data_IF_714356273065
#
_entry.id   IF_714356273065
#
_cell.length_a   1.000
_cell.length_b   1.000
_cell.length_c   1.000
_cell.angle_alpha   90.00
_cell.angle_beta   90.00
_cell.angle_gamma   90.00
#
_symmetry.space_group_name_H-M   'P 1'
#
loop_
_entity.id
_entity.type
_entity.pdbx_description
1 polymer ?
#
# COMPACT_ATOMS: atom_id res chain seq x y z
N UNK A 1 33.73 1.83 29.38
CA UNK A 1 33.19 1.59 28.72
C UNK A 1 32.36 2.86 27.91
N UNK A 2 33.22 2.95 26.42
CA UNK A 2 33.52 3.95 25.91
C UNK A 2 32.26 4.93 25.13
N UNK A 3 31.66 6.22 25.57
CA UNK A 3 31.05 6.75 24.73
C UNK A 3 30.42 6.59 23.78
N UNK A 4 31.86 6.73 23.17
CA UNK A 4 31.49 6.47 21.08
C UNK A 4 31.20 5.73 20.95
N UNK A 5 31.41 4.35 21.96
CA UNK A 5 30.97 3.14 20.86
C UNK A 5 29.43 3.00 21.84
N UNK A 6 28.55 3.48 21.99
CA UNK A 6 27.60 3.42 22.24
C UNK A 6 26.37 4.00 21.82
N UNK A 7 27.44 5.83 21.28
CA UNK A 7 26.69 6.51 20.45
C UNK A 7 26.66 6.10 18.98
N UNK A 8 28.09 4.91 18.21
CA UNK A 8 27.99 4.47 17.22
C UNK A 8 27.36 3.29 16.98
N UNK A 9 27.03 2.50 18.07
CA UNK A 9 25.79 1.16 17.89
C UNK A 9 24.76 1.44 17.94
N UNK A 10 24.42 2.81 18.53
CA UNK A 10 22.70 3.21 18.36
C UNK A 10 22.25 3.62 16.86
N UNK A 11 23.25 5.04 16.33
CA UNK A 11 22.99 4.87 15.27
C UNK A 11 23.05 3.74 14.33
N UNK A 12 23.95 2.25 14.20
CA UNK A 12 23.59 1.44 13.41
C UNK A 12 22.51 1.06 13.81
N UNK A 13 21.87 0.95 14.90
CA UNK A 13 20.50 0.24 15.33
C UNK A 13 19.37 1.27 14.31
N UNK A 14 19.74 2.42 14.68
CA UNK A 14 18.59 2.96 14.25
C UNK A 14 18.61 2.62 12.38
N UNK A 15 19.89 2.96 11.75
CA UNK A 15 19.88 2.25 10.38
C UNK A 15 19.04 1.29 9.80
N UNK A 16 19.47 0.20 11.65
CA UNK A 16 19.00 -0.94 11.27
C UNK A 16 17.14 -1.57 11.35
N UNK A 17 16.85 -0.33 11.61
CA UNK A 17 15.23 0.05 11.74
C UNK A 17 14.20 -0.23 10.23
N UNK A 18 15.09 0.30 8.97
CA UNK A 18 14.78 0.31 7.78
C UNK A 18 14.90 -0.90 7.01
N UNK A 19 14.21 -1.55 7.69
CA UNK A 19 13.47 -3.16 6.62
C UNK A 19 12.82 -3.05 5.58
N UNK A 20 12.77 -3.09 4.62
CA UNK A 20 11.57 -2.71 3.63
C UNK A 20 10.68 -3.78 3.78
N UNK A 21 9.40 -2.94 4.99
CA UNK A 21 8.36 -3.80 4.57
C UNK A 21 7.97 -3.99 6.38
N UNK A 22 8.95 -3.46 7.70
CA UNK A 22 8.34 -3.17 8.91
C UNK A 22 6.92 -2.47 8.90
N UNK A 23 6.54 -2.49 9.92
CA UNK A 23 5.52 -1.44 10.61
C UNK A 23 5.55 -0.38 10.79
N UNK A 24 5.01 0.72 10.43
CA UNK A 24 4.92 1.75 10.53
C UNK A 24 5.24 2.63 11.81
N UNK A 25 6.52 3.08 11.93
CA UNK A 25 7.01 3.41 14.06
C UNK A 25 7.10 4.93 14.16
N UNK A 26 6.82 5.63 14.53
CA UNK A 26 7.17 6.59 14.84
C UNK A 26 8.84 6.89 15.54
N UNK A 27 9.50 7.35 15.15
CA UNK A 27 10.95 7.65 14.72
C UNK A 27 11.17 8.05 16.46
N UNK A 28 11.83 7.59 17.24
CA UNK A 28 12.56 7.80 18.70
C UNK A 28 13.00 9.37 18.52
N UNK A 29 13.04 10.49 19.27
CA UNK A 29 13.58 11.54 19.35
C UNK A 29 15.11 11.73 19.34
N UNK A 30 15.94 11.99 18.71
CA UNK A 30 17.30 12.44 18.99
C UNK A 30 17.59 13.73 20.16
N UNK A 31 18.32 14.15 20.38
CA UNK A 31 18.23 15.39 21.52
C UNK A 31 18.53 16.43 20.51
N UNK A 32 17.96 17.55 20.26
CA UNK A 32 17.68 18.86 19.52
C UNK A 32 17.73 19.64 20.12
N UNK A 33 18.83 20.38 19.34
CA UNK A 33 19.46 21.83 20.91
C UNK A 33 19.51 22.76 19.66
N UNK A 34 18.35 23.84 20.56
CA UNK A 34 17.57 25.11 19.85
C UNK A 34 18.36 26.22 19.97
N UNK A 35 19.47 26.06 20.36
CA UNK A 35 20.63 27.49 20.35
C UNK A 35 20.71 27.98 19.09
N UNK A 36 21.28 29.01 18.98
CA UNK A 36 21.37 30.04 17.83
C UNK A 36 22.62 29.41 16.67
N UNK A 37 23.55 28.71 17.60
CA UNK A 37 24.83 27.79 16.41
C UNK A 37 23.59 26.14 16.16
N UNK A 38 23.30 26.47 16.59
CA UNK A 38 22.79 24.37 16.22
C UNK A 38 21.60 23.94 15.90
N UNK A 39 20.94 25.70 16.02
CA UNK A 39 19.61 25.85 15.40
C UNK A 39 19.49 25.18 13.58
N UNK A 40 20.39 25.58 12.64
CA UNK A 40 20.21 24.70 11.49
C UNK A 40 20.26 23.52 11.61
N UNK A 41 21.43 22.76 12.39
CA UNK A 41 21.56 21.51 12.02
C UNK A 41 20.13 20.83 12.77
N UNK A 42 19.54 21.50 13.58
CA UNK A 42 18.17 20.85 14.56
C UNK A 42 17.13 21.02 13.55
N UNK A 43 16.89 21.77 12.49
CA UNK A 43 15.97 21.65 11.23
C UNK A 43 16.12 21.14 10.81
N UNK A 44 17.45 21.04 10.20
CA UNK A 44 17.48 19.49 9.12
C UNK A 44 17.64 18.43 9.66
N UNK A 45 17.19 17.92 10.78
CA UNK A 45 17.00 16.74 11.58
C UNK A 45 15.67 16.56 11.63
N UNK A 46 14.96 17.58 11.71
CA UNK A 46 13.42 17.77 11.67
C UNK A 46 12.91 17.32 10.26
N UNK A 47 13.50 17.81 9.47
CA UNK A 47 13.10 17.98 8.14
C UNK A 47 13.75 16.63 7.43
N UNK A 48 14.47 15.98 8.01
CA UNK A 48 14.80 14.83 7.27
C UNK A 48 13.81 13.60 8.04
N UNK A 49 13.36 13.89 9.61
CA UNK A 49 12.78 12.69 10.12
C UNK A 49 11.20 13.11 9.13
N UNK A 50 10.95 14.04 9.07
CA UNK A 50 9.32 14.35 8.06
C UNK A 50 9.37 13.81 6.62
N UNK A 51 10.76 14.13 5.55
CA UNK A 51 11.18 13.34 4.95
C UNK A 51 11.27 11.73 5.04
N UNK A 52 11.77 10.84 5.91
CA UNK A 52 11.65 9.43 6.10
C UNK A 52 10.48 8.77 6.91
N UNK A 53 9.61 10.24 7.19
CA UNK A 53 8.19 9.58 7.39
C UNK A 53 7.32 9.18 6.15
N UNK A 54 7.45 9.88 5.43
CA UNK A 54 7.18 10.07 3.71
C UNK A 54 7.30 8.88 2.79
N UNK A 55 8.86 8.95 3.12
CA UNK A 55 9.69 7.91 2.02
C UNK A 55 9.33 6.26 2.78
N UNK A 56 9.15 6.01 4.53
CA UNK A 56 9.04 4.90 4.38
C UNK A 56 7.26 4.75 4.10
N UNK A 57 6.94 5.29 4.42
CA UNK A 57 5.18 5.11 4.10
C UNK A 57 5.11 4.43 2.58
N UNK A 58 5.80 5.52 1.86
CA UNK A 58 6.20 4.69 0.18
C UNK A 58 6.47 3.61 -0.03
N UNK A 59 7.65 3.22 0.50
CA UNK A 59 8.66 1.88 0.74
C UNK A 59 7.31 1.05 1.25
N UNK A 60 6.89 1.08 2.54
CA UNK A 60 5.85 0.42 2.58
C UNK A 60 4.44 0.11 1.52
N UNK A 61 3.84 0.85 1.03
CA UNK A 61 3.13 1.14 -0.17
C UNK A 61 3.54 -0.05 -0.99
N UNK A 62 5.02 0.16 -2.16
CA UNK A 62 5.38 0.03 -2.59
C UNK A 62 5.17 -1.88 -2.46
N UNK A 63 6.13 -2.20 -1.25
CA UNK A 63 6.39 -3.77 -0.88
C UNK A 63 5.07 -4.07 -0.77
N UNK A 64 4.34 -3.67 0.23
CA UNK A 64 2.49 -4.51 0.30
C UNK A 64 2.21 -4.75 -1.15
N UNK A 65 2.39 -3.11 -2.05
CA UNK A 65 1.78 -4.36 -3.44
C UNK A 65 1.97 -5.61 -4.46
N UNK A 66 3.15 -6.12 -3.64
CA UNK A 66 3.95 -7.14 -4.70
C UNK A 66 2.90 -8.19 -4.31
N UNK A 67 2.81 -8.51 -3.01
CA UNK A 67 1.68 -9.65 -2.74
C UNK A 67 0.48 -9.61 -3.72
N UNK A 68 -0.19 -8.48 -3.33
CA UNK A 68 -1.52 -8.08 -3.80
C UNK A 68 -1.43 -8.42 -5.35
N UNK A 69 -0.50 -8.00 -6.29
CA UNK A 69 -0.07 -7.96 -7.62
C UNK A 69 -0.23 -9.71 -7.89
N UNK A 70 0.77 -10.38 -7.09
CA UNK A 70 0.87 -11.58 -7.28
C UNK A 70 -0.09 -12.25 -7.50
N UNK A 71 -0.86 -12.35 -6.16
CA UNK A 71 -2.51 -13.00 -5.91
C UNK A 71 -3.74 -12.35 -6.83
N UNK A 72 -3.50 -11.31 -7.33
CA UNK A 72 -4.68 -11.18 -8.27
C UNK A 72 -3.84 -11.60 -9.86
N UNK A 73 -2.56 -11.81 -10.19
CA UNK A 73 -2.59 -12.53 -11.24
C UNK A 73 -2.26 -13.86 -11.58
N UNK A 74 -2.47 -14.65 -9.99
CA UNK A 74 -3.03 -15.71 -9.82
C UNK A 74 -4.41 -16.63 -9.84
N UNK A 75 -4.80 -15.55 -9.07
CA UNK A 75 -6.51 -15.52 -9.76
C UNK A 75 -6.55 -15.51 -11.00
N UNK A 76 -5.97 -14.67 -11.46
CA UNK A 76 -6.80 -14.52 -13.33
C UNK A 76 -6.33 -15.96 -13.74
N UNK A 77 -5.05 -16.09 -14.04
CA UNK A 77 -4.54 -17.36 -14.62
C UNK A 77 -5.86 -18.40 -14.62
N UNK A 78 -5.52 -18.84 -13.20
CA UNK A 78 -6.48 -19.83 -12.76
C UNK A 78 -7.87 -19.32 -13.03
N UNK A 79 -8.40 -18.82 -13.05
CA UNK A 79 -9.99 -18.38 -13.95
C UNK A 79 -9.73 -18.46 -15.59
N UNK A 80 -8.84 -17.97 -16.04
CA UNK A 80 -8.88 -17.93 -17.65
C UNK A 80 -8.48 -19.60 -17.79
N UNK A 81 -7.51 -20.15 -17.18
CA UNK A 81 -7.38 -21.66 -17.59
C UNK A 81 -8.00 -22.69 -17.40
N UNK A 82 -8.78 -22.33 -16.09
CA UNK A 82 -9.91 -23.43 -15.52
C UNK A 82 -11.17 -23.28 -16.62
N UNK A 83 -11.73 -21.89 -16.83
CA UNK A 83 -12.83 -21.72 -18.25
C UNK A 83 -12.14 -22.07 -19.77
N UNK A 84 -11.11 -22.37 -20.08
CA UNK A 84 -10.43 -22.90 -21.23
C UNK A 84 -10.76 -24.58 -21.29
N UNK A 85 -10.19 -24.61 -19.83
CA UNK A 85 -10.44 -26.65 -19.70
C UNK A 85 -11.69 -26.66 -19.69
N UNK A 86 -12.85 -25.61 -19.20
CA UNK A 86 -14.32 -26.42 -19.18
C UNK A 86 -14.98 -26.18 -20.36
N UNK A 87 -14.16 -24.98 -21.68
CA UNK A 87 -14.74 -25.01 -22.74
C UNK A 87 -14.04 -26.02 -23.99
N UNK A 88 -12.69 -26.26 -23.23
CA UNK A 88 -11.71 -27.33 -24.65
C UNK A 88 -12.44 -28.95 -24.39
N UNK A 89 -12.57 -29.52 -22.93
CA UNK A 89 -13.34 -30.41 -22.70
C UNK A 89 -13.63 -31.75 -23.40
N UNK A 90 -15.35 -30.40 -23.91
CA UNK A 90 -16.24 -31.59 -24.68
C UNK A 90 -15.93 -31.61 -26.12
N UNK A 91 -14.92 -31.11 -26.34
CA UNK A 91 -14.42 -30.55 -27.78
C UNK A 91 -13.26 -31.71 -27.88
N UNK A 92 -12.47 -32.02 -27.10
CA UNK A 92 -11.56 -33.12 -27.11
C UNK A 92 -11.78 -34.15 -27.44
N UNK A 93 -12.39 -34.19 -26.03
CA UNK A 93 -13.41 -35.84 -26.16
C UNK A 93 -14.31 -36.89 -27.26
N UNK A 94 -14.56 -35.09 -27.58
CA UNK A 94 -15.47 -35.64 -29.46
C UNK A 94 -14.09 -35.70 -30.37
N UNK A 95 -12.86 -34.88 -30.57
CA UNK A 95 -12.00 -35.57 -31.40
C UNK A 95 -11.34 -36.72 -31.66
N UNK A 96 -10.63 -37.13 -29.89
CA UNK A 96 -9.99 -37.86 -29.42
C UNK A 96 -11.00 -39.55 -28.46
N UNK A 97 -12.05 -39.73 -29.36
CA UNK A 97 -12.99 -40.92 -28.73
C UNK A 97 -12.44 -41.99 -28.77
N UNK A 98 -11.26 -41.92 -29.15
CA UNK A 98 -10.82 -43.63 -28.92
C UNK A 98 -9.52 -43.86 -27.92
N UNK A 99 -9.24 -42.04 -27.59
CA UNK A 99 -7.23 -42.22 -26.48
C UNK A 99 -8.42 -41.33 -24.56
N UNK A 100 -9.22 -40.62 -25.31
CA UNK A 100 -10.00 -39.85 -23.48
C UNK A 100 -11.31 -40.83 -22.66
N UNK A 101 -11.80 -41.48 -23.29
CA UNK A 101 -12.74 -42.21 -23.17
C UNK A 101 -12.81 -42.76 -21.30
N UNK A 102 -11.70 -42.51 -20.25
CA UNK A 102 -11.39 -42.09 -19.43
C UNK A 102 -12.29 -41.10 -19.02
N UNK A 103 -12.04 -39.88 -19.60
CA UNK A 103 -12.42 -38.75 -19.02
C UNK A 103 -13.49 -38.07 -19.11
N UNK A 104 -14.50 -38.60 -17.79
CA UNK A 104 -15.63 -38.40 -17.17
C UNK A 104 -16.22 -36.33 -17.55
N UNK A 105 -17.63 -36.35 -18.20
CA UNK A 105 -18.16 -35.09 -18.91
C UNK A 105 -18.06 -34.30 -17.23
N UNK A 106 -18.20 -34.85 -16.20
CA UNK A 106 -18.32 -34.13 -14.75
C UNK A 106 -17.10 -33.26 -14.42
N UNK A 107 -15.96 -33.74 -15.05
CA UNK A 107 -14.30 -32.53 -15.43
C UNK A 107 -14.81 -31.61 -15.86
N UNK A 108 -15.46 -31.35 -16.68
CA UNK A 108 -16.14 -29.83 -17.38
C UNK A 108 -16.93 -29.19 -16.18
N UNK A 109 -17.81 -29.51 -15.48
CA UNK A 109 -18.53 -28.71 -14.69
C UNK A 109 -17.97 -28.74 -13.01
N UNK A 110 -16.44 -29.32 -12.87
CA UNK A 110 -15.19 -29.15 -11.99
C UNK A 110 -14.80 -28.01 -12.16
N UNK A 111 -14.11 -28.13 -13.48
CA UNK A 111 -13.41 -26.68 -14.05
C UNK A 111 -14.48 -25.32 -14.31
N UNK A 112 -15.22 -25.69 -14.62
CA UNK A 112 -16.33 -24.47 -14.16
C UNK A 112 -16.40 -23.68 -12.88
N UNK A 113 -16.68 -24.64 -12.08
CA UNK A 113 -17.01 -24.82 -10.69
C UNK A 113 -15.40 -23.47 -9.86
N UNK A 114 -14.61 -24.73 -10.30
CA UNK A 114 -13.05 -23.98 -9.96
C UNK A 114 -13.28 -22.46 -10.17
N UNK A 115 -13.40 -22.15 -11.77
CA UNK A 115 -13.31 -21.26 -12.18
C UNK A 115 -14.06 -19.64 -11.65
N UNK A 116 -15.35 -20.60 -10.88
CA UNK A 116 -16.13 -19.80 -10.05
C UNK A 116 -15.86 -19.45 -8.78
N UNK A 117 -15.25 -20.25 -8.18
CA UNK A 117 -14.47 -19.94 -6.53
C UNK A 117 -13.28 -19.13 -6.77
N UNK A 118 -12.56 -19.15 -7.71
CA UNK A 118 -11.48 -18.53 -8.35
C UNK A 118 -12.14 -16.90 -8.24
N UNK A 119 -13.17 -16.93 -9.22
CA UNK A 119 -13.82 -15.57 -9.37
C UNK A 119 -14.44 -15.12 -8.10
N UNK A 120 -15.01 -15.56 -6.86
CA UNK A 120 -15.48 -15.08 -6.15
C UNK A 120 -14.24 -15.17 -4.83
N UNK A 121 -13.25 -15.42 -5.30
CA UNK A 121 -12.15 -15.08 -4.32
C UNK A 121 -11.27 -13.76 -4.41
N UNK A 122 -11.44 -13.91 -5.72
CA UNK A 122 -10.83 -12.35 -6.30
C UNK A 122 -11.69 -10.97 -5.65
N UNK A 123 -12.80 -11.42 -6.24
CA UNK A 123 -13.90 -10.48 -5.27
C UNK A 123 -14.30 -10.07 -4.31
N UNK A 124 -14.26 -11.35 -3.33
CA UNK A 124 -13.99 -11.23 -1.80
C UNK A 124 -12.93 -10.39 -1.08
N UNK A 125 -11.35 -11.13 -1.65
CA UNK A 125 -10.37 -10.59 -1.35
C UNK A 125 -9.98 -9.14 -1.90
N UNK A 126 -10.41 -8.51 -2.62
CA UNK A 126 -10.37 -7.34 -3.91
C UNK A 126 -8.98 -6.92 -4.41
N UNK A 127 -8.43 -8.43 -4.35
CA UNK A 127 -6.72 -8.53 -5.00
C UNK A 127 -6.26 -7.65 -6.01
N UNK A 128 -7.54 -7.79 -6.82
CA UNK A 128 -7.24 -6.81 -8.08
C UNK A 128 -7.30 -5.22 -8.01
N UNK A 129 -8.27 -5.02 -6.86
CA UNK A 129 -8.56 -3.62 -7.09
C UNK A 129 -7.79 -2.66 -5.92
N UNK A 130 -7.11 -3.83 -4.79
CA UNK A 130 -6.27 -3.33 -3.94
C UNK A 130 -4.55 -2.81 -4.36
N UNK A 131 -4.32 -3.14 -5.19
CA UNK A 131 -3.23 -2.94 -5.84
C UNK A 131 -3.40 -1.74 -6.18
N UNK A 132 -3.93 -1.32 -7.23
CA UNK A 132 -4.20 0.40 -8.04
C UNK A 132 -4.23 1.01 -6.59
N UNK A 133 -5.38 0.42 -5.49
CA UNK A 133 -5.73 1.39 -4.20
C UNK A 133 -4.36 1.93 -3.88
N UNK A 134 -3.33 1.12 -3.62
CA UNK A 134 -1.74 1.30 -2.74
C UNK A 134 -1.06 2.13 -3.88
N UNK A 135 -1.60 1.90 -4.99
CA UNK A 135 -0.32 2.54 -6.33
C UNK A 135 -0.94 4.25 -5.79
N UNK A 136 -2.02 4.59 -5.82
CA UNK A 136 -2.88 5.68 -6.01
C UNK A 136 -2.62 6.76 -4.66
N UNK A 137 -2.40 5.50 -3.33
CA UNK A 137 -1.54 6.32 -2.16
C UNK A 137 -0.46 6.54 -2.60
N UNK A 138 0.40 5.75 -2.94
CA UNK A 138 1.61 5.77 -3.01
C UNK A 138 2.10 7.23 -3.69
N UNK A 139 1.22 7.24 -4.82
CA UNK A 139 1.56 8.72 -5.82
C UNK A 139 0.97 9.78 -5.04
N UNK A 140 0.02 9.99 -4.25
CA UNK A 140 -0.32 10.78 -3.51
C UNK A 140 0.72 11.20 -2.20
N UNK A 141 0.96 10.21 -1.73
CA UNK A 141 2.56 10.93 -0.65
C UNK A 141 3.77 11.02 -1.19
N UNK A 142 3.93 10.81 -2.53
CA UNK A 142 5.15 10.87 -3.08
C UNK A 142 4.53 12.65 -4.02
N UNK A 143 3.89 12.81 -4.39
CA UNK A 143 3.31 13.71 -5.18
C UNK A 143 3.46 15.22 -3.64
N UNK A 144 2.91 14.70 -2.55
CA UNK A 144 3.07 15.83 -1.24
C UNK A 144 4.74 16.00 -0.84
N UNK A 145 5.53 14.88 -1.07
CA UNK A 145 6.56 15.05 -0.51
C UNK A 145 7.34 15.71 -1.06
N UNK A 146 6.98 16.08 -2.67
CA UNK A 146 8.21 16.34 -3.46
C UNK A 146 7.55 17.83 -3.08
N UNK A 147 6.16 18.59 -3.14
CA UNK A 147 6.30 19.15 -2.95
C UNK A 147 6.69 20.10 -1.34
N UNK A 148 6.48 19.22 -0.19
CA UNK A 148 7.24 19.41 0.85
C UNK A 148 8.99 19.57 0.78
N UNK A 149 9.61 19.34 -0.20
CA UNK A 149 11.04 18.84 -0.48
C UNK A 149 11.35 20.55 -1.22
N UNK A 150 10.28 20.88 -2.14
CA UNK A 150 10.50 22.59 -3.04
C UNK A 150 10.18 23.37 -2.08
N UNK A 151 9.53 23.29 -0.94
CA UNK A 151 9.32 24.73 -0.26
C UNK A 151 10.16 24.88 0.65
N UNK A 152 11.21 23.49 1.32
CA UNK A 152 11.60 23.69 1.98
C UNK A 152 13.30 24.10 1.61
N UNK A 153 13.65 23.98 -0.10
CA UNK A 153 14.54 24.80 -1.00
C UNK A 153 14.18 26.07 -1.15
N UNK A 154 13.12 26.07 -1.15
CA UNK A 154 12.86 27.65 -1.47
C UNK A 154 12.54 28.66 0.23
N UNK A 155 12.51 27.69 1.00
CA UNK A 155 12.49 28.38 2.45
C UNK A 155 14.55 28.33 2.79
N UNK A 156 15.04 27.57 2.48
CA UNK A 156 16.42 27.81 2.89
C UNK A 156 17.21 28.68 1.98
N UNK A 157 16.51 29.26 0.67
CA UNK A 157 17.34 30.27 -0.18
C UNK A 157 16.66 31.66 0.22
N UNK A 158 15.81 31.20 1.41
CA UNK A 158 15.71 33.28 1.79
C UNK A 158 16.90 33.44 3.08
N UNK A 159 17.37 32.04 4.04
CA UNK A 159 18.55 32.47 4.45
C UNK A 159 19.34 32.79 4.22
N UNK A 160 19.62 32.79 3.16
CA UNK A 160 21.21 33.25 2.43
C UNK A 160 22.45 32.33 2.96
N UNK A 161 23.90 32.64 3.27
CA UNK A 161 24.59 31.96 4.36
C UNK A 161 24.40 32.35 6.04
N UNK A 162 23.32 33.15 6.03
CA UNK A 162 23.07 33.30 7.66
C UNK A 162 22.61 31.70 8.28
N UNK A 163 22.83 32.22 9.40
CA UNK A 163 21.82 31.41 10.32
C UNK A 163 20.28 31.46 10.41
N UNK A 164 19.11 30.59 10.28
CA UNK A 164 17.83 30.63 10.29
C UNK A 164 17.49 31.68 11.55
N UNK A 165 16.77 32.63 11.39
CA UNK A 165 15.81 32.97 12.62
C UNK A 165 14.74 32.11 12.98
N UNK A 166 15.09 32.88 15.01
CA UNK A 166 13.72 31.94 14.89
C UNK A 166 12.63 31.92 14.66
N UNK A 167 11.73 33.47 14.40
CA UNK A 167 10.80 32.89 13.44
C UNK A 167 10.79 31.31 12.17
N UNK A 168 12.12 31.98 11.42
CA UNK A 168 11.66 31.62 10.24
C UNK A 168 11.81 30.41 10.75
N UNK A 169 13.03 29.48 12.13
CA UNK A 169 12.57 27.97 12.22
C UNK A 169 11.40 27.59 12.87
N UNK A 170 10.69 28.51 13.76
CA UNK A 170 9.31 28.04 14.29
C UNK A 170 8.45 28.39 12.50
N UNK A 171 8.67 28.39 11.86
CA UNK A 171 7.50 28.53 10.19
C UNK A 171 8.27 27.44 9.92
N UNK A 172 9.47 26.88 9.79
CA UNK A 172 9.81 25.39 8.82
C UNK A 172 9.53 23.89 10.02
N UNK A 173 9.44 24.64 11.11
CA UNK A 173 9.24 23.19 12.24
C UNK A 173 7.73 23.17 12.27
N UNK A 174 6.39 24.61 11.99
CA UNK A 174 5.17 23.94 11.73
C UNK A 174 4.87 23.40 10.30
N UNK A 175 5.85 23.83 9.61
CA UNK A 175 5.71 22.98 8.04
C UNK A 175 5.75 21.50 7.97
N UNK A 176 6.89 21.25 8.82
CA UNK A 176 7.20 19.78 8.83
C UNK A 176 6.25 19.18 9.68
N UNK A 177 5.80 19.53 10.68
CA UNK A 177 4.32 19.19 11.62
C UNK A 177 3.46 18.96 10.91
N UNK A 178 3.26 20.17 10.16
CA UNK A 178 1.83 20.06 8.58
C UNK A 178 2.01 18.88 7.65
N UNK A 179 3.63 18.73 7.33
CA UNK A 179 3.41 17.72 6.23
C UNK A 179 3.55 16.21 6.62
N UNK A 180 3.87 16.35 8.25
CA UNK A 180 4.07 14.28 8.86
C UNK A 180 2.20 14.48 8.67
N UNK A 181 1.49 15.46 9.28
CA UNK A 181 -0.09 15.24 9.42
C UNK A 181 -0.76 14.50 8.23
N UNK A 182 -0.37 15.89 7.04
CA UNK A 182 -1.02 15.49 5.70
C UNK A 182 -0.68 14.26 5.51
N UNK A 183 0.76 13.52 5.13
CA UNK A 183 0.95 11.91 4.66
C UNK A 183 0.07 10.88 6.01
N UNK A 184 -0.21 11.34 7.37
CA UNK A 184 -1.06 10.17 7.79
C UNK A 184 -2.10 10.18 7.67
N UNK A 185 -3.00 11.88 7.06
CA UNK A 185 -4.14 11.57 6.48
C UNK A 185 -4.22 11.05 5.19
N UNK A 186 -3.16 11.06 4.25
CA UNK A 186 -3.45 10.20 3.33
C UNK A 186 -3.68 8.84 3.37
N UNK A 187 -2.48 8.59 4.26
CA UNK A 187 -2.75 6.97 5.17
C UNK A 187 -4.14 6.63 5.54
N UNK A 188 -4.56 7.37 6.37
CA UNK A 188 -5.89 6.83 6.94
C UNK A 188 -7.43 7.26 5.93
N UNK A 189 -6.99 8.48 5.11
CA UNK A 189 -8.28 8.17 3.71
C UNK A 189 -8.36 6.64 3.24
N UNK A 190 -6.79 6.47 3.11
CA UNK A 190 -7.00 4.92 1.92
C UNK A 190 -7.37 4.21 2.57
N UNK A 191 -7.20 3.53 4.33
CA UNK A 191 -7.68 3.45 5.52
C UNK A 191 -9.30 3.00 5.41
N UNK A 192 -9.68 4.53 5.32
CA UNK A 192 -11.58 4.92 5.17
C UNK A 192 -11.92 4.30 4.06
N UNK A 193 -11.30 4.42 2.87
CA UNK A 193 -11.50 4.21 1.67
C UNK A 193 -11.95 2.53 1.75
N UNK A 194 -10.97 1.94 1.97
CA UNK A 194 -10.91 0.36 2.35
C UNK A 194 -11.79 -0.22 3.28
N UNK A 195 -12.28 0.71 4.41
CA UNK A 195 -13.14 0.13 5.31
C UNK A 195 -14.58 0.40 4.66
N UNK A 196 -14.97 1.09 3.76
CA UNK A 196 -16.24 1.36 3.22
C UNK A 196 -16.23 0.33 1.65
N UNK A 197 -15.39 0.05 0.99
CA UNK A 197 -15.51 -1.06 0.36
C UNK A 197 -15.55 -2.72 1.24
N UNK A 198 -15.36 -2.49 2.04
CA UNK A 198 -15.14 -3.67 2.61
C UNK A 198 -16.53 -3.86 3.45
N UNK A 199 -17.08 -3.08 3.52
CA UNK A 199 -18.63 -2.88 4.20
C UNK A 199 -19.87 -2.88 3.15
N UNK A 200 -19.17 -2.67 2.15
CA UNK A 200 -20.11 -2.39 0.49
C UNK A 200 -20.24 -4.28 0.48
N UNK A 201 -18.91 -4.83 0.35
CA UNK A 201 -19.17 -5.79 0.13
C UNK A 201 -19.47 -6.89 0.83
N UNK A 202 -19.63 -6.76 2.52
CA UNK A 202 -20.90 -7.66 3.40
C UNK A 202 -21.93 -7.44 2.80
N UNK A 203 -22.69 -5.65 2.87
CA UNK A 203 -24.03 -5.05 2.41
C UNK A 203 -24.35 -5.86 1.37
N UNK A 204 -23.69 -6.27 0.41
CA UNK A 204 -24.04 -6.68 -0.84
C UNK A 204 -24.85 -8.37 -0.52
N UNK A 205 -24.20 -8.87 0.46
CA UNK A 205 -24.71 -10.42 0.34
C UNK A 205 -26.36 -10.42 1.56
N UNK A 206 -26.49 -9.38 1.67
CA UNK A 206 -27.86 -9.50 2.67
C UNK A 206 -28.77 -8.93 1.67
N UNK A 207 -28.70 -8.96 0.57
CA UNK A 207 -29.72 -8.63 -0.25
C UNK A 207 -30.23 -10.10 -0.60
N UNK A 208 -31.23 -11.09 0.13
CA UNK A 208 -32.00 -11.93 -0.15
C UNK A 208 -32.23 -11.86 -1.69
N UNK A 209 -32.44 -12.76 -2.90
CA UNK A 209 -32.77 -12.57 -3.94
C UNK A 209 -34.01 -12.89 -4.07
N UNK A 210 -34.73 -11.29 -3.61
CA UNK A 210 -36.10 -11.34 -4.52
C UNK A 210 -36.30 -11.91 -5.76
N UNK A 211 -36.02 -13.67 -6.51
CA UNK A 211 -37.01 -13.68 -7.46
C UNK A 211 -38.47 -13.43 -6.69
N UNK A 212 -38.36 -12.19 -7.53
CA UNK A 212 -40.06 -12.29 -7.63
C UNK A 212 -41.03 -14.06 -7.67
N UNK A 213 -41.75 -14.62 -7.22
CA UNK A 213 -42.31 -15.93 -7.23
C UNK A 213 -42.89 -15.76 -8.87
N UNK A 214 -42.74 -16.57 -9.89
CA UNK A 214 -43.28 -16.40 -11.00
C UNK A 214 -44.84 -17.28 -10.39
N UNK A 215 -45.98 -16.80 -10.14
CA UNK A 215 -47.35 -16.92 -9.72
C UNK A 215 -47.92 -17.92 -11.02
N UNK A 216 -48.23 -19.61 -11.06
CA UNK A 216 -48.60 -19.77 -11.95
C UNK A 216 -50.31 -19.58 -11.68
N UNK A 217 -51.00 -19.15 -12.56
CA UNK A 217 -52.42 -19.51 -12.99
C UNK A 217 -52.51 -18.40 -14.31
#
# INVERSE_FOLDING_TARGET
>A
MDPNTEISNENVRLKRSNKPGGDLHPAISSELFWDEEHRRQSLDVVFKRAEDHALNAINWYLHAKRSKKNCAQFLRIGMIGSSAIAGLLPLLSQIFQNQLSSLSPAWTTVALGVAGVLMAIDKFFGCSNAWMRFIAAEHRIRQALHEFQMDYDIEQSKWMDNLPSSEQAQAMLSRCKAFISQVDTLILQETNEWLVEFQNAIKQKDKPAQAKPILPQ
#
